data_IF_241108048480
#
_entry.id   IF_241108048480
#
_cell.length_a   1.000
_cell.length_b   1.000
_cell.length_c   1.000
_cell.angle_alpha   90.00
_cell.angle_beta   90.00
_cell.angle_gamma   90.00
#
_symmetry.space_group_name_H-M   'P 1'
#
loop_
_entity.id
_entity.type
_entity.pdbx_description
1 polymer ?
#
# COMPACT_ATOMS: atom_id res chain seq x y z
N UNK A 1 21.87 -19.40 10.06
CA UNK A 1 21.61 -18.34 9.21
C UNK A 1 20.33 -17.95 10.43
N UNK A 2 20.99 -16.49 10.64
CA UNK A 2 19.75 -16.16 11.45
C UNK A 2 18.69 -14.82 10.17
N UNK A 3 17.21 -16.10 10.33
CA UNK A 3 16.28 -15.55 9.42
C UNK A 3 16.13 -14.18 10.39
N UNK A 4 16.30 -12.91 9.57
CA UNK A 4 15.56 -11.78 10.00
C UNK A 4 14.54 -11.53 9.51
N UNK A 5 13.33 -11.77 11.06
CA UNK A 5 12.04 -11.73 10.64
C UNK A 5 11.97 -10.24 10.00
N UNK A 6 11.33 -9.90 8.69
CA UNK A 6 11.34 -8.74 8.10
C UNK A 6 10.00 -8.30 9.12
N UNK A 7 9.77 -8.34 10.25
CA UNK A 7 8.42 -7.65 10.83
C UNK A 7 8.86 -6.70 11.88
N UNK A 8 8.24 -5.37 11.47
CA UNK A 8 8.40 -4.00 12.37
C UNK A 8 7.25 -3.67 12.76
N UNK A 9 6.81 -2.65 13.81
CA UNK A 9 6.03 -1.83 14.16
C UNK A 9 5.83 -0.94 14.01
N UNK A 10 4.62 -0.44 13.70
CA UNK A 10 4.23 1.22 13.28
C UNK A 10 4.98 2.52 14.24
N UNK A 11 5.04 3.24 13.58
CA UNK A 11 6.14 4.15 14.84
C UNK A 11 4.92 5.00 15.37
N UNK A 12 4.81 5.78 16.77
CA UNK A 12 3.59 5.94 17.69
C UNK A 12 4.24 7.31 18.05
N UNK A 13 3.66 8.26 17.76
CA UNK A 13 4.23 10.07 17.95
C UNK A 13 4.17 9.82 19.84
N UNK A 14 3.37 9.47 20.36
CA UNK A 14 3.21 9.54 21.74
C UNK A 14 4.18 8.38 22.75
N UNK A 15 5.21 7.51 21.50
CA UNK A 15 5.93 6.78 22.50
C UNK A 15 7.42 6.83 21.68
N UNK A 16 8.05 6.29 22.33
CA UNK A 16 9.75 6.07 21.93
C UNK A 16 9.70 5.00 21.11
N UNK A 17 9.29 5.53 20.11
CA UNK A 17 9.40 4.53 18.74
C UNK A 17 10.62 5.00 17.71
N UNK A 18 11.58 5.37 18.15
CA UNK A 18 12.84 5.25 17.65
C UNK A 18 13.40 5.00 17.49
N UNK A 19 12.95 3.62 17.23
CA UNK A 19 14.23 2.07 16.96
C UNK A 19 14.08 2.23 15.50
N UNK A 20 14.95 1.71 14.73
CA UNK A 20 15.21 1.18 13.56
C UNK A 20 14.11 -0.46 13.05
N UNK A 21 13.27 -0.90 14.52
CA UNK A 21 12.12 -1.62 14.03
C UNK A 21 11.12 -0.88 14.27
N UNK A 22 10.85 0.33 13.95
CA UNK A 22 9.49 0.76 13.82
C UNK A 22 9.75 1.75 12.23
N UNK A 23 8.14 1.46 11.77
CA UNK A 23 7.87 2.20 10.39
C UNK A 23 6.90 2.89 10.60
N UNK A 24 6.70 4.32 9.56
CA UNK A 24 5.25 4.65 9.72
C UNK A 24 5.28 4.74 7.97
N UNK A 25 3.77 5.15 7.74
CA UNK A 25 3.02 5.00 6.54
C UNK A 25 3.99 5.64 5.49
N UNK A 26 4.34 7.11 5.63
CA UNK A 26 5.14 7.56 4.95
C UNK A 26 6.52 7.01 4.94
N UNK A 27 7.32 6.06 5.62
CA UNK A 27 8.55 5.53 4.91
C UNK A 27 8.24 4.28 4.35
N UNK A 28 7.33 3.74 4.14
CA UNK A 28 6.44 2.47 3.59
C UNK A 28 6.09 2.93 2.34
N UNK A 29 5.90 4.33 2.11
CA UNK A 29 5.38 4.76 0.72
C UNK A 29 7.03 5.73 0.27
N UNK A 30 7.92 5.58 0.76
CA UNK A 30 8.76 6.73 0.48
C UNK A 30 9.28 5.79 -0.96
N UNK A 31 9.92 7.23 -2.14
CA UNK A 31 10.28 6.79 -2.83
C UNK A 31 11.16 8.41 -3.00
N UNK A 32 12.36 8.20 -4.21
CA UNK A 32 13.07 9.38 -4.83
C UNK A 32 11.81 9.86 -6.06
N UNK A 33 11.21 11.07 -6.27
CA UNK A 33 10.72 11.15 -7.09
C UNK A 33 11.58 11.56 -8.13
N UNK A 34 12.63 12.44 -8.18
CA UNK A 34 13.96 12.82 -9.16
C UNK A 34 14.35 12.10 -9.80
N UNK A 35 13.80 10.19 -9.56
CA UNK A 35 14.78 9.23 -10.07
C UNK A 35 13.63 8.65 -10.87
N UNK A 36 13.96 8.78 -12.02
CA UNK A 36 12.96 7.91 -13.13
C UNK A 36 12.73 6.41 -12.87
N UNK A 37 13.82 5.89 -12.16
CA UNK A 37 14.26 4.47 -11.85
C UNK A 37 13.55 3.74 -10.25
N UNK A 38 13.41 5.03 -9.57
CA UNK A 38 13.17 4.93 -8.18
C UNK A 38 11.66 5.58 -7.96
N UNK A 39 11.34 6.03 -8.69
CA UNK A 39 9.90 6.60 -8.96
C UNK A 39 9.07 5.65 -8.61
N UNK A 40 7.63 5.55 -8.23
CA UNK A 40 6.78 4.97 -8.70
C UNK A 40 6.09 5.09 -9.88
N UNK A 41 5.85 3.91 -10.33
CA UNK A 41 4.96 3.58 -11.57
C UNK A 41 3.43 3.12 -11.68
N UNK A 42 3.20 2.13 -10.44
CA UNK A 42 1.93 1.76 -9.76
C UNK A 42 2.48 1.44 -8.29
N UNK A 43 1.08 1.96 -7.89
CA UNK A 43 0.54 1.74 -5.91
C UNK A 43 -0.90 1.27 -6.14
N UNK A 44 -0.44 0.01 -5.24
CA UNK A 44 -1.96 -0.35 -4.91
C UNK A 44 -1.56 -0.62 -3.19
N UNK A 45 -3.04 -0.20 -3.15
CA UNK A 45 -3.25 0.10 -1.81
C UNK A 45 -4.98 -1.01 -1.41
N UNK A 46 -4.56 -2.07 -0.82
CA UNK A 46 -5.94 -2.88 -0.26
C UNK A 46 -5.89 -2.47 1.37
N UNK A 47 -7.57 -2.32 1.53
CA UNK A 47 -7.43 -2.13 3.08
C UNK A 47 -9.16 -1.93 2.86
N UNK A 48 -9.56 -2.00 4.46
CA UNK A 48 -10.92 -2.08 5.14
C UNK A 48 -11.53 -0.34 4.67
N UNK A 49 -10.95 0.45 5.93
CA UNK A 49 -11.16 1.67 6.52
C UNK A 49 -10.13 2.19 5.44
N UNK A 50 -10.27 3.29 5.05
CA UNK A 50 -9.13 4.59 4.00
C UNK A 50 -9.94 5.93 4.16
N UNK A 51 -8.84 6.54 4.66
CA UNK A 51 -9.06 8.26 4.69
C UNK A 51 -8.05 8.57 3.73
N UNK A 52 -8.51 8.67 2.32
CA UNK A 52 -7.94 9.22 1.55
C UNK A 52 -7.08 10.33 1.33
N UNK A 53 -7.89 11.50 1.84
CA UNK A 53 -7.36 13.04 2.06
C UNK A 53 -6.24 12.55 2.61
N UNK A 54 -6.58 11.99 3.80
CA UNK A 54 -5.20 11.74 4.80
C UNK A 54 -4.01 10.60 4.07
N UNK A 55 -4.71 9.94 3.40
CA UNK A 55 -3.18 9.15 3.17
C UNK A 55 -2.17 9.69 1.70
N UNK A 56 -2.44 10.77 1.40
CA UNK A 56 -2.25 11.27 0.27
C UNK A 56 -1.21 12.91 0.99
N UNK A 57 -1.50 12.79 2.31
CA UNK A 57 -1.06 14.16 3.00
C UNK A 57 -0.08 13.66 3.32
N UNK A 58 -0.03 11.85 4.05
CA UNK A 58 1.27 11.06 4.79
C UNK A 58 2.25 10.67 3.66
N UNK A 59 1.83 10.85 2.06
CA UNK A 59 2.85 10.47 1.00
C UNK A 59 3.10 11.61 0.31
N UNK A 60 3.82 12.72 0.12
CA UNK A 60 4.26 13.16 -1.32
C UNK A 60 4.49 12.75 -1.87
N UNK A 61 5.37 11.60 -2.40
CA UNK A 61 6.00 10.77 -3.69
C UNK A 61 4.37 10.51 -4.33
N UNK A 62 3.26 9.93 -3.64
CA UNK A 62 2.00 10.07 -4.02
C UNK A 62 1.51 10.69 -4.82
N UNK A 63 1.78 12.61 -4.09
CA UNK A 63 1.18 13.26 -5.04
C UNK A 63 2.26 14.13 -6.04
N UNK A 64 3.25 13.70 -5.55
CA UNK A 64 4.21 14.42 -6.95
C UNK A 64 4.65 13.48 -8.11
N UNK A 65 4.40 12.21 -7.84
CA UNK A 65 4.50 11.59 -9.28
C UNK A 65 3.33 11.51 -10.19
N UNK A 66 3.36 10.65 -11.56
CA UNK A 66 2.64 10.29 -12.36
C UNK A 66 2.03 8.64 -12.03
N UNK A 67 2.14 8.04 -10.93
CA UNK A 67 1.87 6.84 -10.70
C UNK A 67 1.03 6.36 -10.47
N UNK A 68 0.30 5.42 -11.48
CA UNK A 68 -1.22 4.96 -11.30
C UNK A 68 -1.35 4.50 -10.10
N UNK A 69 -2.45 5.14 -9.10
CA UNK A 69 -2.87 4.24 -7.76
C UNK A 69 -3.95 3.65 -8.00
N UNK A 70 -4.35 2.40 -7.51
CA UNK A 70 -5.14 1.65 -7.24
C UNK A 70 -5.74 1.27 -5.77
N UNK A 71 -6.43 1.90 -5.14
CA UNK A 71 -7.68 1.60 -4.12
C UNK A 71 -8.10 0.73 -3.59
N UNK A 72 -7.87 -0.62 -3.34
CA UNK A 72 -8.91 -1.61 -3.16
C UNK A 72 -9.63 -1.30 -1.70
N UNK A 73 -10.57 -0.86 -1.98
CA UNK A 73 -11.64 -0.76 -0.18
C UNK A 73 -12.50 -1.79 -0.10
N UNK A 74 -12.48 -2.38 1.09
CA UNK A 74 -13.61 -3.12 1.72
C UNK A 74 -15.05 -2.48 2.34
N UNK A 75 -14.94 -1.29 2.57
CA UNK A 75 -15.87 0.19 2.53
C UNK A 75 -16.67 0.29 1.65
N UNK A 76 -18.32 -0.27 1.47
CA UNK A 76 -19.36 -0.18 0.63
C UNK A 76 -19.69 1.42 0.10
N UNK A 77 -19.49 1.61 -0.94
CA UNK A 77 -19.79 2.60 -1.49
C UNK A 77 -18.92 3.61 -1.48
N UNK A 78 -17.66 2.75 -1.27
CA UNK A 78 -16.18 3.76 -1.19
C UNK A 78 -15.85 4.69 -2.59
N UNK A 79 -16.66 4.44 -3.75
CA UNK A 79 -16.19 4.57 -5.46
C UNK A 79 -17.10 6.18 -5.34
N UNK A 80 -18.68 5.99 -4.22
CA UNK A 80 -19.18 6.91 -4.08
C UNK A 80 -18.37 7.99 -3.57
N UNK A 81 -17.93 7.79 -2.56
CA UNK A 81 -17.52 8.93 -1.05
C UNK A 81 -16.18 9.37 -2.14
N UNK A 82 -15.14 8.43 -2.68
CA UNK A 82 -14.17 9.24 -3.57
C UNK A 82 -14.29 10.30 -4.36
N UNK A 83 -15.13 10.33 -5.05
CA UNK A 83 -15.73 11.37 -6.20
C UNK A 83 -16.46 12.06 -5.49
N UNK A 84 -16.50 12.57 -3.99
CA UNK A 84 -17.45 13.56 -3.90
C UNK A 84 -16.17 14.25 -2.95
N UNK A 85 -14.56 13.60 -2.85
CA UNK A 85 -13.82 14.38 -2.26
C UNK A 85 -13.15 15.56 -3.34
N UNK A 86 -12.67 16.76 -2.10
CA UNK A 86 -11.86 17.85 -3.16
C UNK A 86 -10.64 17.43 -3.82
N UNK A 87 -9.96 16.10 -3.05
CA UNK A 87 -8.57 15.83 -3.96
C UNK A 87 -8.77 15.22 -5.36
N UNK A 88 -10.43 14.73 -5.58
CA UNK A 88 -11.04 13.89 -6.58
C UNK A 88 -10.15 14.45 -7.93
N UNK A 89 -11.14 16.22 -7.79
CA UNK A 89 -10.71 16.66 -9.17
C UNK A 89 -9.19 17.88 -9.16
N UNK A 90 -8.60 17.16 -8.42
CA UNK A 90 -7.07 17.42 -8.49
C UNK A 90 -6.00 16.13 -9.00
N UNK A 91 -6.53 14.75 -8.64
CA UNK A 91 -5.94 14.12 -9.48
C UNK A 91 -6.76 13.87 -11.29
N UNK A 92 -5.35 13.83 -12.36
CA UNK A 92 -5.48 13.48 -13.63
C UNK A 92 -6.81 12.74 -14.02
N UNK A 93 -7.15 12.52 -14.92
CA UNK A 93 -8.23 11.65 -15.25
C UNK A 93 -7.69 10.43 -15.37
N UNK A 94 -8.00 9.60 -14.52
CA UNK A 94 -7.56 7.74 -15.12
C UNK A 94 -6.43 7.87 -13.60
N UNK A 95 -6.05 8.35 -12.85
CA UNK A 95 -4.54 7.90 -12.47
C UNK A 95 -4.94 7.61 -10.88
N UNK A 96 -6.18 7.62 -10.51
CA UNK A 96 -6.43 6.51 -9.49
C UNK A 96 -7.84 6.53 -9.76
N UNK A 97 -7.29 4.44 -9.44
CA UNK A 97 -8.57 3.22 -10.08
C UNK A 97 -9.18 3.12 -8.83
N UNK A 98 -10.59 2.71 -8.08
CA UNK A 98 -10.89 2.42 -7.26
C UNK A 98 -11.53 1.05 -7.30
N UNK A 99 -11.34 0.17 -6.66
CA UNK A 99 -12.04 -1.41 -6.41
C UNK A 99 -12.68 -1.51 -5.21
N UNK A 100 -13.68 -2.13 -5.59
CA UNK A 100 -14.84 -2.79 -4.41
C UNK A 100 -14.77 -4.54 -4.64
N UNK A 101 -14.06 -5.28 -4.14
CA UNK A 101 -14.27 -6.21 -4.10
C UNK A 101 -15.61 -6.78 -4.10
N UNK A 102 -15.79 -7.77 -4.85
CA UNK A 102 -17.41 -8.45 -4.96
C UNK A 102 -16.93 -9.36 -3.76
N UNK A 103 -18.16 -9.79 -3.06
CA UNK A 103 -18.40 -10.18 -1.62
C UNK A 103 -19.25 -10.96 -2.15
N UNK A 104 -19.60 -12.62 -2.71
CA UNK A 104 -20.72 -13.37 -2.94
C UNK A 104 -21.20 -13.63 -1.06
N UNK A 105 -20.61 -13.84 -0.35
CA UNK A 105 -20.94 -14.51 0.82
C UNK A 105 -21.61 -13.22 1.66
N UNK A 106 -22.97 -13.25 2.01
CA UNK A 106 -23.14 -12.40 3.35
C UNK A 106 -22.75 -12.41 4.20
N UNK A 107 -22.66 -11.44 4.60
CA UNK A 107 -21.95 -10.39 5.93
C UNK A 107 -20.33 -10.85 5.49
N UNK A 108 -19.29 -10.71 4.37
CA UNK A 108 -18.22 -10.62 3.88
C UNK A 108 -17.74 -9.61 4.27
N UNK A 109 -16.44 -9.31 4.56
CA UNK A 109 -15.37 -8.28 4.64
C UNK A 109 -14.36 -8.57 3.92
N UNK A 110 -13.63 -7.43 2.99
CA UNK A 110 -12.23 -7.27 2.21
C UNK A 110 -11.40 -6.41 3.16
N UNK A 111 -11.01 -7.62 3.89
CA UNK A 111 -10.17 -6.61 5.65
C UNK A 111 -8.77 -6.73 5.38
N UNK A 112 -8.53 -7.23 4.55
CA UNK A 112 -6.97 -7.60 3.91
C UNK A 112 -6.18 -6.14 4.17
N UNK A 113 -5.17 -5.76 4.65
CA UNK A 113 -4.46 -4.45 4.50
C UNK A 113 -3.18 -4.36 4.01
N UNK A 114 -2.67 -4.32 2.95
CA UNK A 114 -1.24 -4.53 1.58
C UNK A 114 -1.37 -3.28 1.22
N UNK A 115 0.06 -3.18 0.64
CA UNK A 115 0.56 -2.36 -0.05
C UNK A 115 1.08 -3.20 -1.05
N UNK A 116 1.97 -3.33 -2.43
CA UNK A 116 2.08 -2.84 -3.50
C UNK A 116 3.00 -2.06 -4.48
N UNK A 117 3.98 -1.40 -4.16
CA UNK A 117 4.50 -0.55 -5.22
C UNK A 117 5.69 -0.89 -6.08
N UNK A 118 5.58 -0.19 -7.37
CA UNK A 118 6.25 -0.87 -8.37
C UNK A 118 7.13 0.43 -8.93
N UNK A 119 8.08 0.42 -8.88
CA UNK A 119 9.15 1.17 -10.10
C UNK A 119 9.78 0.58 -10.73
N UNK A 120 10.76 0.71 -11.78
CA UNK A 120 11.92 0.62 -12.65
C UNK A 120 12.61 -0.34 -11.79
N UNK A 121 13.19 -0.33 -10.68
CA UNK A 121 14.11 -1.23 -9.95
C UNK A 121 13.31 -1.91 -8.82
N UNK A 122 12.32 -2.18 -8.90
CA UNK A 122 11.77 -3.48 -8.44
C UNK A 122 10.47 -3.45 -7.93
N UNK A 123 9.99 -3.92 -6.91
CA UNK A 123 9.01 -3.81 -6.03
C UNK A 123 8.99 -3.88 -4.49
N UNK A 124 7.84 -3.32 -3.89
CA UNK A 124 7.38 -3.57 -2.58
C UNK A 124 6.08 -3.61 -2.23
N UNK A 125 6.75 -5.06 -1.10
CA UNK A 125 5.49 -5.20 -0.78
C UNK A 125 5.31 -5.37 1.14
N UNK A 126 3.76 -4.74 1.62
CA UNK A 126 3.48 -4.38 3.13
C UNK A 126 2.64 -5.82 3.05
N UNK A 127 2.42 -6.14 4.08
CA UNK A 127 1.29 -6.22 4.77
C UNK A 127 0.74 -6.28 6.07
N UNK A 128 -0.35 -5.26 5.98
CA UNK A 128 -0.11 -4.51 7.29
C UNK A 128 -1.39 -5.38 8.25
N UNK A 129 -1.66 -4.79 9.71
CA UNK A 129 -2.73 -4.93 10.44
C UNK A 129 -3.40 -3.52 10.52
N UNK A 130 -2.37 -2.48 10.62
CA UNK A 130 -3.39 -0.81 10.35
C UNK A 130 -4.61 -0.64 8.98
N UNK A 131 -5.25 0.04 8.99
CA UNK A 131 -6.36 0.79 8.00
C UNK A 131 -5.53 2.05 7.89
N UNK A 132 -6.07 2.12 6.90
CA UNK A 132 -5.11 3.77 5.90
C UNK A 132 -5.99 4.72 6.80
N UNK A 133 -5.95 5.18 7.80
CA UNK A 133 -6.40 6.17 9.03
C UNK A 133 -5.52 6.47 9.46
N UNK A 134 -5.50 7.85 9.93
CA UNK A 134 -4.82 8.28 10.83
C UNK A 134 -4.59 7.72 12.29
N UNK A 135 -5.66 7.17 13.11
CA UNK A 135 -5.89 6.87 14.34
C UNK A 135 -5.33 5.62 14.54
N UNK A 136 -4.82 4.08 13.26
CA UNK A 136 -4.64 3.16 13.16
C UNK A 136 -3.29 3.54 13.48
N UNK A 137 -2.37 4.54 12.94
CA UNK A 137 -1.06 4.79 13.09
C UNK A 137 -0.63 5.66 13.95
N UNK A 138 -1.13 6.51 14.70
CA UNK A 138 -1.00 7.44 15.74
C UNK A 138 -1.19 6.83 17.16
N UNK A 139 -2.49 5.83 17.21
CA UNK A 139 -2.85 5.49 18.54
C UNK A 139 -3.21 3.95 18.75
N UNK A 140 -2.06 3.41 18.19
CA UNK A 140 -2.76 1.59 17.97
C UNK A 140 -0.81 1.15 17.58
N UNK A 141 -1.17 0.07 17.83
CA UNK A 141 0.18 -0.46 18.00
C UNK A 141 0.10 -1.35 16.61
N UNK A 142 0.71 -1.47 15.56
CA UNK A 142 0.07 -2.32 14.70
C UNK A 142 1.53 -3.43 14.07
N UNK A 143 1.53 -4.37 13.39
CA UNK A 143 2.40 -5.03 12.50
C UNK A 143 2.38 -5.18 10.76
N UNK A 144 3.91 -4.54 10.87
CA UNK A 144 4.13 -4.86 9.53
C UNK A 144 5.14 -5.60 9.09
N UNK A 145 4.51 -6.49 8.33
CA UNK A 145 5.51 -7.25 7.18
C UNK A 145 6.01 -6.71 6.23
N UNK A 146 7.07 -6.15 5.82
CA UNK A 146 7.82 -5.40 4.92
C UNK A 146 8.91 -6.03 3.83
N UNK A 147 8.51 -6.30 2.41
CA UNK A 147 9.01 -6.98 1.79
C UNK A 147 9.78 -6.20 0.46
N UNK A 148 11.07 -5.73 0.42
CA UNK A 148 11.70 -5.26 -0.75
C UNK A 148 12.50 -6.07 -1.89
N UNK A 149 12.37 -6.38 -2.84
CA UNK A 149 12.87 -6.72 -4.21
C UNK A 149 13.41 -6.09 -5.01
N UNK A 150 14.45 -5.86 -5.37
CA UNK A 150 15.09 -5.34 -7.01
C UNK A 150 14.22 -6.09 -7.86
N UNK A 151 13.92 -5.66 -9.08
CA UNK A 151 13.85 -6.05 -10.46
C UNK A 151 14.63 -6.82 -10.79
N UNK A 152 15.30 -8.09 -10.85
CA UNK A 152 15.57 -9.39 -10.81
C UNK A 152 15.43 -9.01 -12.96
N UNK A 153 16.42 -8.62 -13.50
CA UNK A 153 16.90 -8.58 -15.10
C UNK A 153 16.63 -10.28 -15.54
N UNK A 154 16.01 -10.53 -16.14
CA UNK A 154 16.08 -12.05 -16.24
C UNK A 154 16.41 -12.60 -16.08
N UNK A 155 16.72 -13.46 -14.83
CA UNK A 155 16.78 -14.77 -14.32
C UNK A 155 15.93 -15.07 -13.77
N UNK A 156 15.54 -16.65 -14.41
CA UNK A 156 14.38 -17.22 -13.86
C UNK A 156 15.42 -18.26 -12.55
N UNK A 157 15.38 -17.46 -11.57
CA UNK A 157 15.43 -18.33 -10.28
C UNK A 157 14.54 -17.71 -9.35
N UNK A 158 14.34 -18.16 -8.42
CA UNK A 158 12.92 -18.19 -7.13
C UNK A 158 11.86 -17.27 -7.36
N UNK A 159 11.24 -18.24 -8.41
CA UNK A 159 9.43 -18.48 -8.50
C UNK A 159 9.07 -19.45 -7.60
N UNK A 160 9.29 -19.37 -6.23
CA UNK A 160 8.86 -20.49 -5.00
C UNK A 160 7.71 -19.87 -3.79
N UNK A 161 8.07 -18.71 -3.64
CA UNK A 161 7.34 -17.91 -2.59
C UNK A 161 6.55 -17.00 -3.45
N UNK A 162 6.60 -16.54 -4.52
CA UNK A 162 5.33 -15.85 -5.64
C UNK A 162 4.11 -16.48 -5.90
N UNK A 163 3.73 -17.73 -6.24
CA UNK A 163 2.59 -18.30 -6.59
C UNK A 163 1.22 -17.91 -5.75
N UNK A 164 1.40 -17.65 -4.62
CA UNK A 164 0.23 -17.52 -4.06
C UNK A 164 -0.26 -15.77 -3.64
N UNK A 165 0.76 -15.11 -4.16
CA UNK A 165 0.82 -13.76 -4.11
C UNK A 165 0.07 -13.12 -5.47
N UNK A 166 1.02 -13.85 -6.57
CA UNK A 166 -0.24 -13.70 -8.10
C UNK A 166 -0.97 -14.53 -7.92
N UNK A 167 -1.48 -15.18 -7.21
CA UNK A 167 -2.99 -15.99 -7.10
C UNK A 167 -3.75 -14.56 -6.47
N UNK A 168 -3.51 -14.09 -5.92
CA UNK A 168 -4.48 -13.21 -4.30
C UNK A 168 -4.77 -11.94 -5.42
N UNK A 169 -4.12 -11.98 -6.26
CA UNK A 169 -4.97 -10.51 -7.52
C UNK A 169 -5.45 -11.05 -8.81
N UNK A 170 -5.52 -11.97 -8.58
CA UNK A 170 -6.07 -12.96 -9.60
C UNK A 170 -6.96 -12.20 -10.60
N UNK A 171 -6.18 -11.89 -11.89
CA UNK A 171 -6.18 -11.25 -12.69
C UNK A 171 -6.87 -12.77 -13.61
N UNK A 172 -7.85 -13.58 -13.31
CA UNK A 172 -8.85 -14.39 -14.63
C UNK A 172 -8.67 -13.32 -15.72
N UNK A 173 -8.05 -13.45 -16.72
CA UNK A 173 -8.25 -12.68 -17.99
C UNK A 173 -9.34 -13.35 -18.75
#
# INVERSE_FOLDING_TARGET
>A
MNLLCPFWINKIPRLRTDSPSALSLADLLYCNVEDPNEVWTHVILGGYVMDVEWLFRVSDPLLMSKCTIVLISGEKGFLHKYRHLVLHDRFGRNRVKIVEPCLPIPFGVHHSKMMLCINNNGIRVAVLTANFIEDDWNYKTQGIYFFHSPRLGSISFYITLCTPFIDFFGCDS
#
